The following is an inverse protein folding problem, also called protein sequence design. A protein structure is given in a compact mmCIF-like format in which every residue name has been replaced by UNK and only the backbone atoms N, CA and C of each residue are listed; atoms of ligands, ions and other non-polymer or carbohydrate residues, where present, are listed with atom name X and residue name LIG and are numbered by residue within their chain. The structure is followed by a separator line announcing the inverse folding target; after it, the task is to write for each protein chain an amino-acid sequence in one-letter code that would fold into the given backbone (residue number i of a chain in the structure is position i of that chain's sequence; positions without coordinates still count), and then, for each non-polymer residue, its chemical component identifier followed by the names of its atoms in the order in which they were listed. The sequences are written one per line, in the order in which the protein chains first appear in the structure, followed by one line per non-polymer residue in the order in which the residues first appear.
data_IF_985550302838
#
_entry.id   IF_985550302838
#
_cell.length_a   1.000
_cell.length_b   1.000
_cell.length_c   1.000
_cell.angle_alpha   90.00
_cell.angle_beta   90.00
_cell.angle_gamma   90.00
#
_symmetry.space_group_name_H-M   'P 1'
#
loop_
_entity.id
_entity.type
_entity.pdbx_description
1 polymer ?
#
# COMPACT_ATOMS: atom_id res chain seq x y z
N UNK A 1 -11.54 21.01 -7.67
CA UNK A 1 -10.53 20.39 -6.31
C UNK A 1 -10.18 21.98 -5.72
N UNK A 2 -10.32 21.63 -4.37
CA UNK A 2 -9.96 22.51 -3.69
C UNK A 2 -8.54 22.84 -3.22
N UNK A 3 -7.66 23.92 -3.39
CA UNK A 3 -6.17 24.09 -3.35
C UNK A 3 -5.79 25.28 -2.17
N UNK A 4 -5.11 25.10 -1.89
CA UNK A 4 -4.48 26.14 -0.86
C UNK A 4 -3.00 26.09 -1.08
N UNK A 5 -2.70 27.09 -0.39
CA UNK A 5 -0.80 27.44 -0.54
C UNK A 5 -0.47 27.08 1.18
N UNK A 6 0.52 26.55 1.66
CA UNK A 6 1.77 26.67 2.76
C UNK A 6 1.13 27.57 3.68
N UNK A 7 1.35 28.74 3.19
CA UNK A 7 1.34 30.05 3.51
C UNK A 7 -0.01 31.04 3.83
N UNK A 8 -1.00 30.20 3.53
CA UNK A 8 -2.47 30.91 3.24
C UNK A 8 -2.41 31.73 2.36
N UNK A 9 -1.27 32.10 1.45
CA UNK A 9 -0.99 33.43 0.22
C UNK A 9 -2.52 33.30 -0.69
N UNK A 10 -3.29 32.29 -1.23
CA UNK A 10 -4.44 32.06 -1.58
C UNK A 10 -5.60 31.70 -0.71
N UNK A 11 -6.46 32.26 -1.41
CA UNK A 11 -8.19 31.53 -1.00
C UNK A 11 -8.84 30.54 -2.12
N UNK A 12 -8.76 29.14 -0.63
CA UNK A 12 -8.92 28.04 -1.62
C UNK A 12 -10.71 27.79 -2.26
N UNK A 13 -11.33 29.35 -2.31
CA UNK A 13 -12.61 28.85 -2.75
C UNK A 13 -12.36 29.63 -4.04
N UNK A 14 -12.41 31.01 -3.79
CA UNK A 14 -12.31 32.35 -5.25
C UNK A 14 -10.88 32.23 -5.60
N UNK A 15 -9.52 31.87 -5.30
CA UNK A 15 -8.48 31.68 -5.79
C UNK A 15 -7.47 33.23 -5.54
N UNK A 16 -8.13 34.12 -5.07
CA UNK A 16 -7.58 35.59 -4.73
C UNK A 16 -6.82 35.37 -3.72
N UNK A 17 -6.58 36.60 -2.91
CA UNK A 17 -5.60 36.89 -1.99
C UNK A 17 -5.84 35.87 -0.70
N UNK A 18 -5.48 35.41 -0.12
CA UNK A 18 -5.82 34.26 0.69
C UNK A 18 -5.18 35.14 2.65
N UNK A 19 -5.50 34.80 3.83
CA UNK A 19 -5.86 35.40 4.97
C UNK A 19 -3.76 35.17 5.78
N UNK A 20 -3.08 34.94 4.82
CA UNK A 20 -1.64 34.79 4.90
C UNK A 20 -1.00 33.96 6.64
N UNK A 21 -2.17 32.72 6.70
CA UNK A 21 -2.24 31.99 8.29
C UNK A 21 -1.44 30.93 7.92
N UNK A 22 -0.15 30.64 8.10
CA UNK A 22 0.54 29.59 8.30
C UNK A 22 -0.32 28.20 9.02
N UNK A 23 -0.43 28.74 10.30
CA UNK A 23 -1.76 28.15 10.90
C UNK A 23 -2.86 27.70 11.02
N UNK A 24 -3.33 28.19 9.46
CA UNK A 24 -4.70 28.14 8.45
C UNK A 24 -4.92 28.27 7.33
N UNK A 25 -3.44 27.50 6.61
CA UNK A 25 -3.16 27.69 5.56
C UNK A 25 -4.75 27.54 4.07
N UNK A 26 -5.89 27.09 4.46
CA UNK A 26 -7.01 26.62 3.99
C UNK A 26 -8.08 27.60 4.56
N UNK A 27 -7.41 28.88 5.54
CA UNK A 27 -8.79 29.24 5.46
C UNK A 27 -9.05 30.63 4.47
N UNK A 28 -10.42 30.59 4.62
CA UNK A 28 -11.38 31.60 3.26
C UNK A 28 -10.95 32.83 3.32
N UNK A 29 -10.64 33.44 2.40
CA UNK A 29 -10.77 35.18 2.66
C UNK A 29 -11.62 35.97 3.00
N UNK A 30 -11.69 37.05 3.82
CA UNK A 30 -13.12 37.63 4.20
C UNK A 30 -13.98 37.83 3.31
N UNK A 31 -13.84 37.70 1.69
CA UNK A 31 -14.89 38.29 0.85
C UNK A 31 -15.88 36.98 0.68
N UNK A 32 -14.69 35.82 0.79
CA UNK A 32 -15.73 34.26 0.79
C UNK A 32 -16.64 34.15 2.28
N UNK A 33 -16.01 34.48 3.16
CA UNK A 33 -17.00 34.11 4.79
C UNK A 33 -18.57 35.05 4.22
N UNK A 34 -18.36 36.25 3.58
CA UNK A 34 -19.55 37.36 3.85
C UNK A 34 -20.96 36.24 2.83
N UNK A 35 -20.20 35.55 1.82
CA UNK A 35 -21.23 34.89 1.32
C UNK A 35 -21.41 33.49 1.49
N UNK A 36 -21.06 32.85 2.64
CA UNK A 36 -21.24 31.81 3.82
C UNK A 36 -23.14 31.35 3.43
N UNK A 37 -23.23 30.29 3.07
CA UNK A 37 -24.76 29.85 3.25
C UNK A 37 -24.95 28.61 4.21
N UNK A 38 -25.71 28.24 4.67
CA UNK A 38 -26.44 27.25 5.16
C UNK A 38 -26.78 26.05 3.80
N UNK A 39 -27.36 25.08 4.34
CA UNK A 39 -27.82 23.93 3.05
C UNK A 39 -29.21 24.45 2.42
N UNK A 40 -29.86 24.88 3.22
CA UNK A 40 -30.89 25.91 2.32
C UNK A 40 -30.77 27.08 1.69
N UNK A 41 -29.37 27.48 1.47
CA UNK A 41 -28.69 28.45 0.63
C UNK A 41 -29.30 30.00 1.73
N UNK A 42 -29.63 29.66 2.57
CA UNK A 42 -29.56 31.33 3.56
C UNK A 42 -28.63 31.56 4.12
N UNK A 43 -28.00 32.60 4.11
CA UNK A 43 -26.50 33.71 5.10
C UNK A 43 -26.61 33.09 6.11
N UNK A 44 -25.60 33.18 6.68
CA UNK A 44 -24.90 32.72 7.74
C UNK A 44 -23.85 33.76 8.46
N UNK A 45 -24.15 33.83 9.93
CA UNK A 45 -23.03 34.71 10.77
C UNK A 45 -22.26 34.28 11.61
N UNK A 46 -21.18 34.46 11.60
CA UNK A 46 -20.43 33.85 12.59
C UNK A 46 -19.54 34.91 13.48
N UNK A 47 -20.39 34.24 14.83
CA UNK A 47 -19.58 34.77 15.88
C UNK A 47 -18.79 34.06 17.28
N UNK A 48 -18.45 34.70 17.83
CA UNK A 48 -17.45 33.98 19.22
C UNK A 48 -18.66 34.30 20.08
N UNK A 49 -19.21 33.44 20.98
CA UNK A 49 -20.06 33.22 22.10
C UNK A 49 -19.69 33.53 23.55
N UNK A 50 -18.31 33.89 23.62
CA UNK A 50 -17.80 34.59 24.76
C UNK A 50 -17.18 36.05 24.43
N UNK A 51 -16.84 37.12 25.95
CA UNK A 51 -15.91 38.00 25.71
C UNK A 51 -14.76 37.54 26.08
N UNK A 52 -14.64 36.18 26.06
CA UNK A 52 -13.00 35.87 26.32
C UNK A 52 -12.41 35.11 25.32
N UNK A 53 -13.15 34.98 24.08
CA UNK A 53 -13.17 33.92 22.91
C UNK A 53 -13.12 32.46 22.57
N UNK A 54 -13.66 31.99 23.41
CA UNK A 54 -14.29 30.75 23.69
C UNK A 54 -15.65 30.11 23.44
N UNK A 55 -15.86 29.39 22.16
CA UNK A 55 -16.96 28.82 21.81
C UNK A 55 -17.10 29.68 20.40
N UNK A 56 -18.27 28.80 19.41
CA UNK A 56 -18.43 29.47 18.44
C UNK A 56 -20.42 29.26 18.14
N UNK A 57 -21.26 30.23 17.21
CA UNK A 57 -22.11 30.25 16.81
C UNK A 57 -22.34 30.74 15.68
N UNK A 58 -23.00 29.52 14.58
CA UNK A 58 -23.15 29.70 13.47
C UNK A 58 -24.56 30.01 13.70
N UNK A 59 -25.37 31.30 13.29
CA UNK A 59 -26.20 31.96 13.46
C UNK A 59 -27.10 32.15 11.78
N UNK A 60 -28.51 31.72 11.75
CA UNK A 60 -28.90 31.83 10.14
C UNK A 60 -29.84 33.12 10.69
N UNK A 61 -29.48 34.02 11.25
CA UNK A 61 -31.18 35.09 11.11
C UNK A 61 -31.48 34.78 12.49
N UNK A 62 -31.97 33.75 12.96
CA UNK A 62 -32.56 33.11 14.12
C UNK A 62 -32.48 31.96 15.16
N UNK A 63 -31.68 31.27 14.09
CA UNK A 63 -30.85 29.71 15.00
C UNK A 63 -29.65 29.24 15.02
N UNK A 64 -29.23 28.59 15.92
CA UNK A 64 -27.55 28.51 16.20
C UNK A 64 -27.38 27.47 15.89
N UNK A 65 -26.87 26.80 15.12
CA UNK A 65 -26.47 25.71 14.31
C UNK A 65 -25.26 25.04 15.15
N UNK A 66 -24.92 23.87 15.33
CA UNK A 66 -24.05 23.11 15.55
C UNK A 66 -22.59 23.62 14.73
N UNK A 67 -21.10 23.85 15.35
CA UNK A 67 -20.41 24.03 14.66
C UNK A 67 -19.37 23.06 13.83
N UNK A 68 -20.13 21.91 14.23
CA UNK A 68 -19.58 21.14 13.03
C UNK A 68 -20.68 20.50 11.55
N UNK A 69 -21.53 21.29 11.59
CA UNK A 69 -22.56 21.70 10.66
C UNK A 69 -21.76 22.23 9.88
N UNK A 70 -22.05 21.12 8.03
CA UNK A 70 -21.20 22.33 7.55
C UNK A 70 -22.13 23.64 6.75
N UNK A 71 -21.32 24.56 6.63
CA UNK A 71 -21.57 25.91 5.70
C UNK A 71 -20.81 25.89 4.45
N UNK A 72 -21.61 26.82 3.45
CA UNK A 72 -21.22 26.00 2.02
C UNK A 72 -20.50 27.70 2.05
N UNK A 73 -19.87 28.09 0.99
CA UNK A 73 -19.54 29.12 0.05
C UNK A 73 -19.42 28.57 -1.47
N UNK A 74 -19.89 29.14 -2.55
CA UNK A 74 -19.68 28.35 -3.92
C UNK A 74 -19.49 27.32 -4.13
N UNK A 75 -20.85 26.34 -3.50
CA UNK A 75 -20.89 25.13 -3.29
C UNK A 75 -19.57 24.10 -3.05
N UNK A 76 -18.87 24.86 -2.24
CA UNK A 76 -17.70 24.16 -0.97
C UNK A 76 -18.08 23.87 -0.03
N UNK A 77 -18.04 23.02 0.37
CA UNK A 77 -18.52 22.25 1.99
C UNK A 77 -17.34 23.42 2.68
N UNK A 78 -17.64 23.89 4.04
CA UNK A 78 -16.95 24.75 5.23
C UNK A 78 -17.04 24.27 6.14
N UNK A 79 -16.12 24.18 7.30
CA UNK A 79 -16.38 24.28 8.58
C UNK A 79 -15.86 25.63 9.36
N UNK A 80 -16.67 26.32 10.55
CA UNK A 80 -16.01 27.40 11.72
C UNK A 80 -15.55 26.71 12.86
N UNK A 81 -14.67 26.80 12.89
CA UNK A 81 -13.95 26.49 14.43
C UNK A 81 -12.81 27.06 15.09
N UNK A 82 -12.98 27.02 16.28
CA UNK A 82 -12.26 28.08 17.30
C UNK A 82 -10.68 27.98 17.06
N UNK A 83 -10.21 29.11 16.79
CA UNK A 83 -8.66 28.95 16.18
C UNK A 83 -7.74 28.82 17.87
N UNK A 84 -6.60 29.13 17.61
CA UNK A 84 -6.03 29.00 18.80
C UNK A 84 -5.87 30.70 19.30
N UNK A 85 -5.84 30.87 20.26
CA UNK A 85 -5.90 32.30 20.90
C UNK A 85 -7.97 32.87 20.48
N UNK A 86 -9.13 32.07 20.70
CA UNK A 86 -9.90 32.24 20.44
C UNK A 86 -10.64 33.31 19.70
N UNK A 87 -9.89 33.13 18.56
CA UNK A 87 -10.93 33.65 17.08
C UNK A 87 -11.75 32.64 16.47
N UNK A 88 -11.85 32.44 15.25
CA UNK A 88 -12.87 31.63 14.76
C UNK A 88 -12.39 31.54 13.23
N UNK A 89 -12.19 30.95 13.07
CA UNK A 89 -11.24 30.46 11.30
C UNK A 89 -12.18 29.45 10.68
N UNK A 90 -12.02 29.83 9.47
CA UNK A 90 -13.39 28.74 8.42
C UNK A 90 -12.76 28.43 7.31
N UNK A 91 -12.80 27.50 6.59
CA UNK A 91 -11.70 26.99 6.34
C UNK A 91 -12.73 25.06 5.60
N UNK A 92 -12.52 24.96 4.06
CA UNK A 92 -12.84 23.62 3.50
C UNK A 92 -12.72 22.44 4.75
N UNK A 93 -13.72 22.00 4.20
CA UNK A 93 -13.83 20.83 5.15
C UNK A 93 -12.65 19.93 4.98
N UNK A 94 -12.01 19.80 3.87
CA UNK A 94 -10.72 19.34 3.50
C UNK A 94 -9.53 19.71 3.69
N UNK A 95 -9.65 21.14 4.39
CA UNK A 95 -8.72 21.91 4.95
C UNK A 95 -8.62 21.43 6.17
N UNK A 96 -9.68 20.94 6.99
CA UNK A 96 -9.63 20.36 8.46
C UNK A 96 -9.38 19.22 8.75
N UNK A 97 -9.60 18.42 7.51
CA UNK A 97 -9.78 17.07 7.69
C UNK A 97 -7.80 16.34 7.17
N UNK A 98 -7.30 17.52 6.55
CA UNK A 98 -6.28 17.76 6.27
C UNK A 98 -4.94 18.34 7.34
N UNK A 99 -4.23 17.86 8.23
CA UNK A 99 -3.87 18.59 8.98
C UNK A 99 -2.93 19.75 8.52
N UNK A 100 -3.04 20.72 8.72
CA UNK A 100 -1.59 21.79 8.25
C UNK A 100 -0.47 21.23 7.93
N UNK A 101 0.28 21.03 6.85
CA UNK A 101 1.24 20.64 7.06
C UNK A 101 2.65 21.27 8.07
N UNK A 102 2.65 20.57 8.95
CA UNK A 102 3.50 21.27 9.60
C UNK A 102 4.84 22.18 9.18
N UNK A 103 4.65 23.35 8.79
CA UNK A 103 6.04 24.37 8.71
C UNK A 103 6.47 23.89 9.91
N UNK A 104 7.74 22.99 9.87
CA UNK A 104 8.97 23.19 10.60
C UNK A 104 9.48 24.27 11.41
N UNK A 105 8.59 24.48 12.41
CA UNK A 105 9.20 25.82 13.32
C UNK A 105 10.28 24.72 13.95
N UNK A 106 11.96 24.89 13.68
CA UNK A 106 12.98 24.50 13.93
C UNK A 106 13.00 23.26 13.89
N UNK A 107 12.73 21.80 13.03
CA UNK A 107 13.10 20.82 13.01
C UNK A 107 14.19 20.58 14.04
N UNK A 108 13.51 19.78 15.09
CA UNK A 108 14.54 18.66 16.37
C UNK A 108 14.46 17.94 14.70
N UNK A 109 15.50 17.81 14.29
CA UNK A 109 16.04 16.54 13.27
C UNK A 109 16.41 15.28 14.56
N UNK A 110 15.46 14.56 14.58
CA UNK A 110 15.80 13.61 15.97
C UNK A 110 17.16 12.83 14.92
N UNK A 111 17.66 12.79 15.25
CA UNK A 111 19.20 11.93 15.01
C UNK A 111 19.01 10.62 15.79
N UNK A 112 19.71 9.40 15.15
CA UNK A 112 19.33 7.67 15.40
C UNK A 112 19.64 8.04 16.84
N UNK A 113 20.42 8.51 17.70
CA UNK A 113 20.61 8.47 18.86
C UNK A 113 19.21 8.83 20.00
N UNK A 114 18.59 10.08 19.37
CA UNK A 114 17.43 10.32 20.11
C UNK A 114 16.09 9.29 19.99
N UNK A 115 16.57 8.26 19.19
CA UNK A 115 15.62 6.90 18.89
C UNK A 115 16.38 5.42 19.64
N UNK A 116 17.60 5.92 20.54
CA UNK A 116 18.23 4.83 21.05
C UNK A 116 18.77 3.69 19.99
N UNK A 117 18.95 4.46 18.97
CA UNK A 117 19.53 3.63 17.78
C UNK A 117 18.10 2.69 17.17
N UNK A 118 17.32 2.79 17.55
CA UNK A 118 15.97 1.82 17.19
C UNK A 118 15.73 2.17 16.03
N UNK A 119 16.16 1.71 14.73
CA UNK A 119 15.42 1.72 13.57
C UNK A 119 13.69 1.96 13.32
N UNK A 120 13.28 0.55 14.14
CA UNK A 120 12.04 0.63 13.98
C UNK A 120 11.20 1.87 14.74
N UNK A 121 11.53 2.33 16.04
CA UNK A 121 11.01 3.57 16.74
C UNK A 121 10.88 4.64 15.01
N UNK A 122 12.34 5.11 14.55
CA UNK A 122 12.40 5.81 13.86
C UNK A 122 11.48 5.20 12.54
N UNK A 123 11.19 4.07 12.00
CA UNK A 123 10.15 4.08 10.93
C UNK A 123 8.57 4.25 11.36
N UNK A 124 8.38 4.16 13.01
CA UNK A 124 7.39 4.07 13.55
C UNK A 124 6.90 5.80 13.49
N UNK A 125 7.75 6.42 14.20
CA UNK A 125 7.68 7.94 13.69
C UNK A 125 7.69 8.47 12.82
N UNK A 126 8.07 7.93 11.54
CA UNK A 126 8.11 8.45 9.93
C UNK A 126 6.95 8.07 9.04
N UNK A 127 6.51 6.83 9.61
CA UNK A 127 4.41 6.54 9.12
C UNK A 127 4.17 6.97 9.81
N UNK A 128 3.66 7.67 11.05
CA UNK A 128 2.71 8.54 11.78
C UNK A 128 2.54 9.17 11.66
N UNK A 129 3.33 10.55 10.96
CA UNK A 129 3.46 11.89 10.26
C UNK A 129 3.35 11.54 8.78
N UNK A 130 3.09 10.62 8.33
CA UNK A 130 2.48 10.20 6.59
C UNK A 130 1.32 9.99 6.60
N UNK A 131 0.78 9.97 5.52
CA UNK A 131 -0.84 9.72 5.19
C UNK A 131 -0.83 8.60 5.19
N UNK A 132 -0.31 7.51 5.61
CA UNK A 132 -0.40 6.18 5.71
C UNK A 132 -0.92 5.87 7.46
N UNK A 133 -0.13 6.95 7.96
CA UNK A 133 -0.58 7.16 9.69
C UNK A 133 -0.32 5.98 10.60
N UNK A 134 -0.19 4.70 9.70
CA UNK A 134 0.68 3.69 10.69
C UNK A 134 1.59 2.66 9.57
N UNK A 135 2.03 1.53 10.36
CA UNK A 135 2.54 0.57 9.77
C UNK A 135 2.12 -0.24 9.01
N UNK A 136 1.01 -0.85 9.47
CA UNK A 136 -0.18 -1.69 9.07
C UNK A 136 -1.31 -1.41 7.71
N UNK A 137 -1.59 -0.55 7.98
CA UNK A 137 -2.00 0.94 6.94
C UNK A 137 -1.02 0.86 5.55
N UNK A 138 0.43 1.33 5.55
CA UNK A 138 1.45 1.15 4.99
C UNK A 138 1.96 -0.11 4.15
N UNK A 139 2.15 -1.48 5.00
CA UNK A 139 1.99 -2.60 4.36
C UNK A 139 0.89 -3.08 3.30
N UNK A 140 -0.25 -2.48 4.44
CA UNK A 140 -1.71 -3.31 2.91
C UNK A 140 -2.00 -2.24 2.18
N UNK A 141 -1.41 -1.06 1.83
CA UNK A 141 -1.24 -0.10 0.44
C UNK A 141 -0.11 -0.45 -0.10
N UNK A 142 0.68 -0.55 -0.01
CA UNK A 142 1.80 -1.04 -0.58
C UNK A 142 2.24 -2.28 -0.99
N UNK A 143 1.62 -3.15 -0.40
CA UNK A 143 1.94 -4.68 -0.66
C UNK A 143 0.60 -4.95 -1.71
N UNK A 144 1.71 -5.38 -2.94
CA UNK A 144 0.89 -6.18 -4.10
C UNK A 144 0.79 -7.68 -3.98
N UNK A 145 -0.41 -7.81 -4.30
CA UNK A 145 -0.65 -9.73 -4.33
C UNK A 145 -0.94 -9.91 -5.42
N UNK A 146 -0.96 -11.28 -6.40
CA UNK A 146 -1.75 -12.19 -7.43
C UNK A 146 -3.01 -11.74 -7.45
N UNK A 147 -3.80 -11.41 -8.50
CA UNK A 147 -5.08 -11.34 -8.82
C UNK A 147 -5.44 -12.73 -8.56
N UNK A 148 -6.84 -13.03 -7.92
CA UNK A 148 -7.76 -14.15 -7.80
C UNK A 148 -7.71 -14.80 -9.22
N UNK A 149 -7.81 -14.49 -10.30
CA UNK A 149 -7.83 -14.83 -11.66
C UNK A 149 -6.53 -15.63 -12.11
N UNK A 150 -5.35 -14.90 -12.05
CA UNK A 150 -3.65 -15.59 -12.41
C UNK A 150 -3.71 -16.66 -11.20
N UNK A 151 -3.92 -16.62 -10.10
CA UNK A 151 -3.82 -18.00 -9.27
C UNK A 151 -4.87 -19.08 -10.01
N UNK A 152 -5.87 -18.50 -10.04
CA UNK A 152 -6.90 -19.53 -10.75
C UNK A 152 -5.95 -20.37 -12.31
N UNK A 153 -5.78 -19.43 -12.81
CA UNK A 153 -5.05 -19.83 -13.95
C UNK A 153 -4.08 -20.50 -13.94
N UNK A 154 -3.14 -21.13 -12.72
CA UNK A 154 -2.27 -21.88 -13.03
C UNK A 154 -2.52 -22.80 -11.99
N UNK A 155 -4.18 -23.11 -11.95
CA UNK A 155 -5.04 -24.38 -10.86
C UNK A 155 -4.19 -24.06 -9.15
N UNK A 156 -4.08 -23.00 -8.75
CA UNK A 156 -3.41 -22.73 -7.24
C UNK A 156 -2.15 -23.77 -7.65
N UNK A 157 -1.05 -23.53 -8.26
CA UNK A 157 0.03 -24.48 -7.68
C UNK A 157 1.20 -23.34 -8.29
N UNK A 158 2.65 -23.86 -7.64
CA UNK A 158 4.11 -23.07 -7.78
C UNK A 158 4.03 -23.19 -9.94
N UNK A 159 4.73 -22.41 -10.03
CA UNK A 159 4.89 -22.02 -11.49
C UNK A 159 6.08 -22.60 -12.16
N UNK A 160 6.95 -22.68 -11.53
CA UNK A 160 8.43 -23.55 -11.61
C UNK A 160 8.86 -24.28 -10.35
N UNK A 161 9.16 -25.74 -11.03
CA UNK A 161 10.00 -26.04 -10.10
C UNK A 161 11.23 -25.99 -9.60
N UNK A 162 11.31 -24.63 -8.82
CA UNK A 162 12.79 -24.85 -8.37
C UNK A 162 12.70 -24.46 -6.80
N UNK A 163 14.14 -24.55 -6.09
CA UNK A 163 14.16 -24.00 -4.80
C UNK A 163 15.08 -23.34 -4.78
N UNK A 164 15.45 -22.63 -3.24
CA UNK A 164 16.39 -21.67 -2.63
C UNK A 164 17.11 -22.48 -2.38
N UNK A 165 18.54 -22.18 -2.71
CA UNK A 165 19.75 -23.00 -2.23
C UNK A 165 21.17 -21.86 -2.53
N UNK A 166 22.48 -22.50 -2.03
CA UNK A 166 23.54 -21.86 -2.06
C UNK A 166 24.03 -21.53 -3.14
N UNK A 167 24.89 -20.09 -3.36
CA UNK A 167 25.61 -19.19 -4.72
C UNK A 167 25.86 -20.20 -5.53
N UNK A 168 26.93 -21.26 -4.84
CA UNK A 168 27.80 -21.94 -5.77
C UNK A 168 26.68 -23.16 -6.73
N UNK A 169 25.38 -23.69 -5.94
CA UNK A 169 24.60 -24.80 -6.49
C UNK A 169 23.81 -24.05 -7.31
N UNK A 170 23.29 -22.41 -7.73
CA UNK A 170 22.75 -22.40 -8.37
C UNK A 170 22.54 -22.60 -10.14
N UNK A 171 21.68 -22.79 -10.29
CA UNK A 171 21.11 -23.44 -12.02
C UNK A 171 21.67 -24.98 -12.07
N UNK A 172 22.00 -25.84 -10.60
CA UNK A 172 22.41 -27.17 -10.56
C UNK A 172 20.82 -27.45 -10.87
N UNK A 173 20.55 -28.86 -11.36
CA UNK A 173 19.02 -29.65 -11.01
C UNK A 173 19.51 -30.76 -9.89
N UNK A 174 18.72 -31.09 -8.98
CA UNK A 174 18.78 -32.28 -7.99
C UNK A 174 17.37 -32.85 -8.25
N UNK A 175 17.30 -33.80 -8.03
CA UNK A 175 15.96 -34.68 -7.90
C UNK A 175 14.86 -34.04 -8.86
N UNK A 176 15.40 -33.49 -9.84
CA UNK A 176 14.32 -32.92 -11.04
C UNK A 176 14.04 -31.88 -10.47
N UNK A 177 14.47 -31.02 -9.47
CA UNK A 177 14.46 -29.33 -9.43
C UNK A 177 15.11 -28.87 -9.60
N UNK A 178 15.58 -27.12 -9.88
CA UNK A 178 16.23 -26.76 -10.16
C UNK A 178 16.75 -25.50 -8.73
N UNK A 179 18.21 -26.04 -8.52
CA UNK A 179 18.63 -24.60 -7.26
C UNK A 179 18.36 -23.26 -7.65
N UNK A 180 17.88 -22.11 -7.40
CA UNK A 180 17.37 -20.87 -7.72
C UNK A 180 18.24 -19.75 -6.58
N UNK A 181 18.05 -18.92 -7.12
CA UNK A 181 18.33 -17.46 -5.50
C UNK A 181 16.12 -17.27 -6.13
N UNK A 182 16.46 -15.98 -5.66
CA UNK A 182 15.15 -14.99 -5.80
C UNK A 182 14.70 -14.70 -7.33
N UNK A 183 15.31 -15.16 -8.29
CA UNK A 183 15.04 -14.61 -9.56
C UNK A 183 13.47 -15.56 -10.19
N UNK A 184 13.49 -17.05 -9.75
CA UNK A 184 12.25 -17.41 -10.44
C UNK A 184 11.30 -16.95 -9.35
N UNK A 185 11.26 -16.91 -8.05
CA UNK A 185 9.67 -16.41 -7.70
C UNK A 185 9.35 -15.35 -8.31
N UNK A 186 10.27 -14.17 -8.43
CA UNK A 186 10.59 -13.05 -8.97
C UNK A 186 9.63 -12.93 -10.19
N UNK A 187 10.23 -14.02 -11.15
CA UNK A 187 9.83 -14.19 -12.38
C UNK A 187 8.35 -14.90 -12.51
N UNK A 188 7.62 -15.45 -11.70
CA UNK A 188 6.60 -16.58 -11.45
C UNK A 188 5.93 -15.44 -11.33
N UNK A 189 5.81 -14.15 -10.38
CA UNK A 189 5.13 -12.89 -9.92
C UNK A 189 4.86 -12.22 -11.48
N UNK A 190 6.31 -11.79 -11.98
CA UNK A 190 6.51 -10.52 -13.02
C UNK A 190 5.61 -11.10 -14.20
N UNK A 191 5.79 -12.50 -14.41
CA UNK A 191 5.77 -13.07 -15.88
C UNK A 191 3.91 -13.35 -15.92
N UNK A 192 3.41 -13.67 -14.54
CA UNK A 192 1.94 -13.94 -14.52
C UNK A 192 1.43 -12.74 -14.83
N UNK A 193 1.76 -11.98 -13.71
CA UNK A 193 0.68 -11.14 -13.51
C UNK A 193 0.88 -9.60 -14.41
N UNK A 194 2.13 -9.45 -15.20
CA UNK A 194 2.28 -8.73 -16.16
C UNK A 194 3.00 -7.18 -15.31
N UNK A 195 3.35 -7.31 -13.87
CA UNK A 195 3.89 -6.32 -13.86
C UNK A 195 5.58 -6.45 -14.10
N UNK A 196 5.86 -5.25 -14.66
CA UNK A 196 7.00 -4.79 -15.56
C UNK A 196 8.20 -4.68 -14.63
N UNK A 197 9.33 -5.54 -14.79
CA UNK A 197 10.56 -5.50 -14.54
C UNK A 197 11.22 -3.72 -14.08
N UNK A 198 10.66 -2.89 -15.06
CA UNK A 198 11.33 -1.46 -14.85
C UNK A 198 10.40 -0.82 -14.30
N UNK A 199 9.05 -1.16 -13.33
CA UNK A 199 8.51 -1.02 -12.03
C UNK A 199 9.07 -1.58 -10.96
N UNK A 200 9.71 -2.42 -11.15
CA UNK A 200 9.81 -3.47 -9.41
C UNK A 200 11.65 -3.03 -9.35
N UNK A 201 11.91 -2.05 -9.54
CA UNK A 201 13.47 -1.45 -9.31
C UNK A 201 13.51 -1.27 -7.58
N UNK A 202 12.79 -1.17 -6.74
CA UNK A 202 12.56 -0.64 -5.78
C UNK A 202 11.41 -1.63 -4.94
N UNK A 203 11.20 -2.50 -5.25
CA UNK A 203 10.42 -4.02 -4.61
C UNK A 203 11.36 -5.06 -4.72
N UNK A 204 10.58 -5.14 -3.64
CA UNK A 204 11.38 -6.51 -3.34
C UNK A 204 10.39 -8.32 -3.36
N UNK A 205 10.31 -8.84 -4.25
CA UNK A 205 9.81 -9.94 -4.47
C UNK A 205 9.75 -10.89 -2.39
N UNK A 206 8.37 -11.10 -2.06
CA UNK A 206 8.43 -11.38 -0.46
C UNK A 206 8.16 -12.90 -0.83
N UNK A 207 8.44 -14.03 -0.07
CA UNK A 207 7.89 -14.74 0.70
C UNK A 207 6.76 -14.73 2.05
N UNK A 208 5.31 -15.00 2.30
CA UNK A 208 4.58 -14.86 3.05
C UNK A 208 4.75 -16.04 4.67
N UNK A 209 5.64 -17.59 4.07
CA UNK A 209 5.59 -18.51 4.98
C UNK A 209 7.30 -19.19 4.43
N UNK A 210 7.78 -19.02 5.33
CA UNK A 210 9.35 -19.51 5.19
C UNK A 210 9.42 -21.29 4.53
N UNK A 211 9.44 -21.15 3.15
CA UNK A 211 8.80 -22.78 2.85
C UNK A 211 10.05 -22.56 1.26
N UNK A 212 11.23 -21.98 1.61
CA UNK A 212 11.84 -21.70 0.43
C UNK A 212 12.35 -22.97 -0.24
N UNK A 213 12.90 -24.13 0.56
CA UNK A 213 13.20 -25.79 0.40
C UNK A 213 12.42 -26.43 -0.20
N UNK A 214 10.85 -26.09 0.09
CA UNK A 214 10.06 -26.76 -0.74
C UNK A 214 9.13 -26.63 -2.40
N UNK A 215 9.69 -27.33 -3.51
CA UNK A 215 9.13 -26.44 -4.59
C UNK A 215 7.56 -26.39 -5.04
N UNK A 216 6.93 -26.90 -4.30
CA UNK A 216 5.48 -26.73 -4.42
C UNK A 216 4.99 -25.11 -3.59
N UNK A 217 5.96 -24.75 -3.10
CA UNK A 217 5.32 -23.38 -2.44
C UNK A 217 6.07 -22.16 -2.61
N UNK A 218 7.44 -22.62 -3.46
CA UNK A 218 8.75 -21.77 -3.47
C UNK A 218 8.08 -20.60 -4.67
N UNK A 219 7.76 -20.92 -5.76
CA UNK A 219 7.06 -20.10 -6.51
C UNK A 219 5.56 -19.91 -6.78
N UNK A 220 4.80 -20.53 -5.89
CA UNK A 220 3.59 -20.54 -5.70
C UNK A 220 2.90 -18.84 -5.26
N UNK A 221 2.48 -18.07 -6.46
CA UNK A 221 1.48 -16.52 -6.34
C UNK A 221 1.04 -16.47 -5.55
N UNK A 222 0.40 -17.62 -4.43
CA UNK A 222 -0.41 -17.46 -2.82
C UNK A 222 0.44 -17.44 -2.02
N UNK A 223 1.75 -17.51 -2.18
CA UNK A 223 2.67 -17.01 -0.79
C UNK A 223 3.88 -15.90 -1.27
N UNK A 224 3.50 -15.28 -2.52
CA UNK A 224 4.46 -14.28 -2.82
C UNK A 224 3.63 -13.18 -3.18
N UNK A 225 4.35 -12.01 -2.88
CA UNK A 225 4.02 -10.78 -2.74
C UNK A 225 5.19 -9.64 -3.06
N UNK A 226 5.06 -8.54 -3.71
CA UNK A 226 5.88 -7.25 -3.77
C UNK A 226 5.65 -6.56 -2.84
N UNK A 227 6.53 -6.07 -2.22
CA UNK A 227 5.97 -4.56 -1.17
C UNK A 227 7.74 -3.97 -1.80
N UNK A 228 7.45 -2.36 -1.41
CA UNK A 228 8.84 -2.02 -1.17
C UNK A 228 9.97 -2.09 -0.68
N UNK A 229 11.47 -2.25 -0.86
CA UNK A 229 12.46 -2.60 -0.17
C UNK A 229 12.27 -2.27 1.53
N UNK A 230 11.95 -1.32 1.78
CA UNK A 230 11.82 -1.25 2.73
C UNK A 230 10.19 -1.43 3.80
N UNK A 231 9.20 -1.82 3.62
CA UNK A 231 8.57 -2.64 3.93
C UNK A 231 8.92 -3.68 3.97
N UNK A 232 9.38 -4.41 2.66
CA UNK A 232 9.62 -5.59 2.63
C UNK A 232 10.59 -6.09 4.01
N UNK A 233 11.70 -5.77 4.45
CA UNK A 233 12.33 -5.61 5.59
C UNK A 233 12.33 -5.78 6.84
N UNK A 234 10.71 -5.56 7.05
CA UNK A 234 10.10 -5.72 7.94
C UNK A 234 9.37 -7.08 7.95
N UNK A 235 9.34 -7.85 6.74
CA UNK A 235 8.82 -9.10 6.72
C UNK A 235 9.64 -10.07 6.90
N UNK A 236 10.97 -10.11 6.43
CA UNK A 236 12.12 -10.83 6.27
C UNK A 236 12.80 -11.41 7.26
N UNK A 237 12.01 -11.06 8.73
CA UNK A 237 12.79 -11.60 9.73
C UNK A 237 11.59 -12.18 11.21
N UNK A 238 10.82 -13.08 11.23
CA UNK A 238 10.31 -13.41 12.65
C UNK A 238 10.07 -14.74 12.30
N UNK A 239 11.31 -15.54 12.58
CA UNK A 239 11.06 -16.85 13.25
C UNK A 239 10.98 -16.95 14.69
N UNK A 240 10.33 -17.00 15.74
CA UNK A 240 9.88 -17.41 16.99
C UNK A 240 9.04 -17.48 17.65
N UNK A 241 7.81 -16.58 17.00
CA UNK A 241 6.81 -16.17 18.06
C UNK A 241 6.01 -15.06 17.07
N UNK A 242 4.75 -15.33 16.59
CA UNK A 242 3.95 -14.34 16.45
C UNK A 242 3.33 -13.73 17.56
N UNK A 243 3.52 -12.26 17.82
CA UNK A 243 2.99 -11.86 18.84
C UNK A 243 1.59 -11.27 17.45
N UNK A 244 0.57 -11.17 18.56
CA UNK A 244 -0.93 -10.70 17.87
C UNK A 244 -1.11 -9.69 16.66
N UNK A 245 0.27 -8.74 16.79
CA UNK A 245 0.20 -7.89 16.33
C UNK A 245 1.37 -7.29 15.16
N UNK A 246 2.29 -8.96 14.55
CA UNK A 246 2.79 -9.03 13.05
C UNK A 246 2.64 -8.42 11.84
N UNK A 247 3.63 -7.90 11.62
CA UNK A 247 2.62 -7.83 9.82
C UNK A 247 2.80 -8.55 9.01
N UNK A 248 3.79 -9.66 9.10
CA UNK A 248 2.82 -11.25 8.31
C UNK A 248 2.00 -11.67 8.59
N UNK A 249 1.41 -11.11 9.72
CA UNK A 249 -0.10 -11.64 10.00
C UNK A 249 -1.19 -11.14 9.17
N UNK A 250 -1.07 -9.99 9.12
CA UNK A 250 -2.21 -9.11 7.84
C UNK A 250 -1.85 -9.58 6.41
N UNK A 251 -0.21 -9.70 6.17
CA UNK A 251 0.50 -10.19 4.80
C UNK A 251 -0.50 -11.53 4.96
N UNK A 252 -0.79 -12.64 5.28
CA UNK A 252 -1.23 -13.87 5.88
C UNK A 252 -2.74 -13.58 5.51
N UNK A 253 -3.25 -13.63 6.27
CA UNK A 253 -4.51 -12.98 6.38
C UNK A 253 -5.12 -12.83 4.98
N UNK A 254 -4.37 -11.45 4.33
CA UNK A 254 -4.73 -11.35 2.59
C UNK A 254 -4.72 -12.05 1.99
N UNK A 255 -3.65 -13.01 1.84
CA UNK A 255 -3.74 -14.33 0.86
C UNK A 255 -4.75 -15.00 0.98
N UNK A 256 -4.94 -15.29 2.41
CA UNK A 256 -6.43 -16.45 2.78
C UNK A 256 -7.87 -15.36 2.41
N UNK A 257 -8.05 -14.14 2.30
CA UNK A 257 -8.95 -13.53 2.02
C UNK A 257 -9.01 -13.86 0.58
N UNK A 258 -8.08 -13.44 -0.23
CA UNK A 258 -8.04 -13.62 -1.66
C UNK A 258 -7.76 -14.66 -2.63
N UNK A 259 -7.21 -15.71 -1.66
CA UNK A 259 -7.14 -17.14 -2.46
C UNK A 259 -7.25 -18.31 -1.84
N UNK A 260 -8.22 -18.14 -0.29
CA UNK A 260 -8.50 -19.11 0.46
C UNK A 260 -7.11 -19.87 1.17
N UNK A 261 -5.73 -19.00 1.05
CA UNK A 261 -4.69 -19.77 1.05
C UNK A 261 -4.05 -19.60 2.77
N UNK A 262 -4.00 -20.71 3.24
CA UNK A 262 -3.62 -21.39 4.53
C UNK A 262 -2.08 -21.64 5.05
N UNK A 263 -1.40 -21.06 4.07
CA UNK A 263 0.31 -21.25 3.85
C UNK A 263 0.46 -23.06 3.07
N UNK A 264 1.77 -23.44 2.83
CA UNK A 264 2.19 -24.69 2.36
C UNK A 264 1.95 -25.68 3.38
N UNK A 265 1.10 -26.89 2.84
CA UNK A 265 0.91 -28.03 3.50
C UNK A 265 -0.35 -27.82 4.82
N UNK A 266 -1.05 -26.80 5.05
CA UNK A 266 -1.76 -26.00 6.30
C UNK A 266 -3.51 -25.74 6.02
N UNK A 267 -4.34 -25.93 6.37
CA UNK A 267 -5.38 -25.93 6.49
C UNK A 267 -6.22 -24.83 7.65
N UNK A 268 -4.80 -24.33 8.29
CA UNK A 268 -5.11 -23.94 9.42
C UNK A 268 -5.25 -22.57 9.05
N UNK A 269 -6.99 -21.30 9.50
CA UNK A 269 -6.69 -20.26 8.84
C UNK A 269 -6.17 -19.13 9.58
N UNK A 270 -5.50 -18.66 8.78
CA UNK A 270 -4.83 -17.27 9.91
C UNK A 270 -6.13 -16.27 10.19
N UNK A 271 -5.32 -16.08 11.74
CA UNK A 271 -6.18 -14.98 12.39
C UNK A 271 -6.47 -13.67 11.50
N UNK A 272 -7.76 -13.42 11.93
CA UNK A 272 -8.04 -11.58 10.99
C UNK A 272 -7.75 -10.83 11.59
N UNK A 273 -6.01 -9.93 11.90
CA UNK A 273 -6.50 -8.95 12.43
C UNK A 273 -7.51 -8.29 12.76
N UNK A 274 -8.13 -7.66 13.83
CA UNK A 274 -8.70 -6.57 14.57
C UNK A 274 -9.04 -5.58 14.08
N UNK A 275 -8.45 -4.85 13.38
CA UNK A 275 -8.59 -3.67 12.43
C UNK A 275 -8.56 -3.95 10.86
N UNK A 276 -8.28 -4.80 10.51
CA UNK A 276 -8.26 -5.54 9.20
C UNK A 276 -9.29 -4.97 8.09
N UNK A 277 -10.40 -4.48 8.50
CA UNK A 277 -10.89 -4.33 7.67
C UNK A 277 -11.07 -3.33 7.52
N UNK A 278 -10.55 -1.73 8.37
CA UNK A 278 -10.56 -0.62 7.80
C UNK A 278 -9.11 -0.69 7.63
N UNK A 279 -8.06 -1.39 6.75
CA UNK A 279 -7.35 -1.12 6.29
C UNK A 279 -7.38 -0.83 4.81
N UNK A 280 -6.88 0.30 3.51
CA UNK A 280 -6.70 0.29 2.37
C UNK A 280 -5.75 -0.57 1.80
N UNK A 281 -6.21 -1.75 0.93
CA UNK A 281 -5.51 -1.80 0.63
C UNK A 281 -4.71 -2.15 -1.14
N UNK A 282 -3.87 -2.40 -1.21
CA UNK A 282 -3.50 -2.30 -2.52
C UNK A 282 -4.62 -3.40 -3.78
N UNK A 283 -4.85 -2.65 -5.33
CA UNK A 283 -5.16 -3.91 -5.95
C UNK A 283 -4.31 -4.65 -6.50
N UNK A 284 -4.81 -5.86 -6.12
CA UNK A 284 -3.90 -7.13 -7.09
C UNK A 284 -3.55 -7.42 -8.30
N UNK A 285 -2.81 -7.27 -8.76
CA UNK A 285 -2.13 -7.14 -10.66
C UNK A 285 -2.42 -9.22 -11.35
N UNK A 286 -3.01 -8.41 -12.32
CA UNK A 286 -2.81 -10.08 -13.40
C UNK A 286 -4.72 -10.14 -13.56
N UNK A 287 -5.46 -9.50 -13.43
CA UNK A 287 -6.62 -10.03 -13.82
C UNK A 287 -6.97 -10.09 -15.29
N UNK A 288 -8.39 -10.71 -15.28
CA UNK A 288 -8.84 -11.89 -16.39
C UNK A 288 -7.66 -12.43 -17.32
N UNK A 289 -7.13 -13.01 -16.52
CA UNK A 289 -5.94 -14.14 -16.59
C UNK A 289 -6.88 -15.36 -17.21
N UNK A 290 -6.37 -16.00 -17.97
CA UNK A 290 -6.91 -17.44 -17.95
C UNK A 290 -6.32 -18.58 -18.39
N UNK A 291 -6.28 -20.24 -18.47
CA UNK A 291 -5.40 -20.58 -18.21
C UNK A 291 -4.76 -20.46 -19.07
N UNK A 292 -5.03 -20.60 -20.58
CA UNK A 292 -4.83 -20.49 -21.99
C UNK A 292 -3.75 -19.49 -22.45
N UNK A 293 -4.40 -18.15 -21.55
CA UNK A 293 -3.59 -16.85 -21.88
C UNK A 293 -2.06 -17.07 -21.28
N UNK A 294 -2.36 -17.18 -20.07
CA UNK A 294 -1.09 -17.22 -19.34
C UNK A 294 -0.07 -18.08 -19.61
N UNK A 295 -0.23 -19.63 -20.15
CA UNK A 295 0.47 -20.25 -20.64
C UNK A 295 0.48 -19.94 -22.06
N UNK A 296 0.41 -19.16 -22.80
CA UNK A 296 0.69 -18.88 -24.07
C UNK A 296 1.96 -17.71 -23.91
N UNK A 297 1.22 -16.76 -22.78
CA UNK A 297 2.36 -15.21 -22.68
C UNK A 297 3.69 -16.00 -21.70
N UNK A 298 3.38 -16.87 -21.05
CA UNK A 298 4.74 -17.55 -20.21
C UNK A 298 5.66 -18.27 -21.87
N UNK A 299 5.28 -19.44 -22.60
CA UNK A 299 5.74 -19.94 -23.51
C UNK A 299 6.57 -18.81 -24.23
N UNK A 300 5.66 -17.74 -24.68
CA UNK A 300 6.43 -16.45 -25.42
C UNK A 300 7.95 -16.12 -24.48
N UNK A 301 7.65 -15.75 -23.28
CA UNK A 301 8.74 -15.40 -22.40
C UNK A 301 10.27 -16.45 -22.51
N UNK A 302 9.59 -18.07 -22.31
CA UNK A 302 10.26 -18.72 -22.54
C UNK A 302 11.21 -18.89 -23.57
N UNK A 303 10.57 -18.33 -24.96
CA UNK A 303 11.28 -19.16 -26.57
C UNK A 303 12.07 -17.42 -26.56
N UNK A 304 11.36 -16.17 -26.17
CA UNK A 304 12.43 -15.16 -25.89
C UNK A 304 14.12 -15.40 -25.14
N UNK A 305 13.93 -16.12 -24.18
CA UNK A 305 15.20 -16.10 -23.38
C UNK A 305 15.59 -18.14 -23.40
N UNK A 306 16.01 -18.50 -24.20
CA UNK A 306 16.29 -19.97 -24.63
C UNK A 306 17.89 -19.81 -23.54
N UNK A 307 18.75 -19.09 -23.07
CA UNK A 307 19.57 -19.32 -22.80
C UNK A 307 19.14 -19.10 -20.68
N UNK A 308 18.31 -18.53 -20.69
CA UNK A 308 18.05 -18.30 -19.18
C UNK A 308 17.61 -19.51 -18.17
N UNK A 309 17.84 -19.50 -17.24
CA UNK A 309 17.76 -20.68 -16.06
C UNK A 309 16.79 -21.29 -15.62
N UNK A 310 15.39 -20.12 -15.71
CA UNK A 310 14.03 -20.45 -16.02
C UNK A 310 13.88 -21.29 -16.90
N UNK A 311 14.03 -21.37 -18.12
CA UNK A 311 14.06 -21.78 -19.20
C UNK A 311 14.88 -23.19 -19.39
N UNK A 312 15.73 -23.03 -18.61
CA UNK A 312 16.59 -24.69 -18.07
C UNK A 312 15.52 -25.79 -17.23
N UNK A 313 15.11 -24.85 -16.19
CA UNK A 313 14.31 -25.38 -15.16
C UNK A 313 13.07 -25.75 -15.75
N UNK A 314 12.02 -25.02 -17.02
CA UNK A 314 11.05 -25.85 -17.79
C UNK A 314 11.49 -27.05 -18.41
N UNK A 315 12.59 -26.45 -19.27
CA UNK A 315 12.77 -27.89 -20.14
C UNK A 315 13.40 -28.94 -19.40
N UNK A 316 14.00 -29.07 -18.38
CA UNK A 316 14.11 -30.17 -17.63
C UNK A 316 13.63 -30.61 -15.99
N UNK A 317 12.92 -30.00 -15.42
CA UNK A 317 12.12 -29.89 -14.00
C UNK A 317 10.84 -29.80 -14.51
N UNK A 318 10.11 -29.52 -15.47
CA UNK A 318 8.64 -29.33 -15.94
C UNK A 318 8.67 -27.84 -15.10
N UNK A 319 6.88 -27.70 -15.09
CA UNK A 319 6.28 -26.13 -14.33
C UNK A 319 5.14 -26.39 -14.59
N UNK A 320 3.93 -25.90 -14.15
CA UNK A 320 2.68 -25.83 -13.99
C UNK A 320 1.69 -26.17 -14.97
N UNK A 321 2.39 -25.65 -16.60
CA UNK A 321 1.17 -26.35 -17.25
C UNK A 321 1.37 -27.45 -18.13
N UNK A 322 2.68 -28.39 -17.78
CA UNK A 322 3.34 -29.21 -18.09
C UNK A 322 3.09 -30.77 -16.96
N UNK A 323 2.20 -29.55 -15.77
CA UNK A 323 1.84 -31.17 -14.60
C UNK A 323 3.02 -31.60 -14.12
N UNK A 324 4.17 -29.90 -14.07
CA UNK A 324 5.45 -30.58 -12.91
C UNK A 324 6.35 -31.56 -14.10
N UNK A 325 6.45 -32.17 -15.17
CA UNK A 325 7.37 -32.85 -16.15
C UNK A 325 8.09 -31.88 -16.90
N UNK A 326 8.97 -32.77 -17.35
CA UNK A 326 10.27 -31.70 -17.84
C UNK A 326 9.15 -31.11 -19.63
N UNK A 327 8.88 -30.00 -20.20
CA UNK A 327 8.53 -29.91 -21.04
C UNK A 327 9.06 -29.81 -22.29
N UNK A 328 9.06 -30.95 -23.34
CA UNK A 328 9.93 -31.34 -23.94
C UNK A 328 9.46 -29.74 -25.60
N UNK A 329 8.27 -28.94 -25.17
CA UNK A 329 7.84 -27.83 -26.36
C UNK A 329 9.10 -26.98 -25.66
N UNK A 330 9.76 -27.09 -24.73
CA UNK A 330 10.75 -25.69 -24.41
C UNK A 330 12.26 -26.29 -24.61
N UNK A 331 12.45 -25.59 -25.83
CA UNK A 331 13.81 -25.40 -26.35
C UNK A 331 14.84 -24.62 -24.88
N UNK A 332 16.12 -25.11 -24.27
CA UNK A 332 16.79 -24.42 -24.14
C UNK A 332 18.48 -24.78 -24.70
N UNK A 333 18.72 -23.81 -24.71
CA UNK A 333 20.07 -23.74 -25.81
C UNK A 333 21.20 -23.25 -24.92
N UNK A 334 21.34 -22.91 -24.07
CA UNK A 334 22.24 -23.04 -22.60
C UNK A 334 23.17 -24.05 -22.30
N UNK A 335 24.22 -24.09 -21.33
CA UNK A 335 24.86 -25.19 -20.79
C UNK A 335 24.27 -26.01 -19.73
N UNK A 336 23.84 -27.23 -19.54
CA UNK A 336 23.33 -27.87 -18.51
C UNK A 336 24.62 -28.17 -17.16
#
# INVERSE_FOLDING_TARGET
MVTWRPGGEMCPVCRGEGRGSISYPAAICRDCETRLVDWDGRPVDIANTSLIGTGIQVANGEEVVDGDTPIFVDGIACWAREARFGGVVVQPVAGWLSPPFPVATESQRKTLAEFEYDGRAVLDFLIAASPWGSIDQAIASLSVFAHPDVVAATGHRAIFRTVRGRMADRGSIIDGVMVDDNASPAAAFEWSTGLKRGTTRDLTCCHLYASSSDPDAYTDLRNIFYAPSFIAKLTDSQAGSLPVMHALHALRYRAFALHGYCGPGSTARPLKPEHYDSLEWADPVGADATASGLEAKLRARLADKPKDRITKSVAHCGWVFSGGQPDRLVVYSGRL
#
